data_IF_011020116941
#
_entry.id   IF_011020116941
#
_cell.length_a   1.000
_cell.length_b   1.000
_cell.length_c   1.000
_cell.angle_alpha   90.00
_cell.angle_beta   90.00
_cell.angle_gamma   90.00
#
_symmetry.space_group_name_H-M   'P 1'
#
loop_
_entity.id
_entity.type
_entity.pdbx_description
1 polymer ?
#
# COMPACT_ATOMS: atom_id res chain seq x y z
N UNK A 1 -15.54 25.64 11.02
CA UNK A 1 -15.13 26.08 9.65
C UNK A 1 -14.31 25.56 9.43
N UNK A 2 -13.77 24.72 9.30
CA UNK A 2 -12.75 22.86 9.18
C UNK A 2 -13.58 22.34 8.56
N UNK A 3 -14.79 22.26 9.42
CA UNK A 3 -15.41 20.72 8.88
C UNK A 3 -16.44 21.04 7.62
N UNK A 4 -16.62 22.40 7.42
CA UNK A 4 -17.60 22.88 6.40
C UNK A 4 -16.58 22.17 5.14
N UNK A 5 -15.45 23.45 5.10
CA UNK A 5 -14.55 22.97 4.05
C UNK A 5 -13.86 21.41 3.57
N UNK A 6 -14.14 20.50 5.05
CA UNK A 6 -14.13 19.01 4.50
C UNK A 6 -14.99 18.36 3.46
N UNK A 7 -16.36 19.02 4.19
CA UNK A 7 -17.70 18.66 3.77
C UNK A 7 -17.79 18.71 1.89
N UNK A 8 -17.18 19.89 1.49
CA UNK A 8 -17.44 20.98 0.56
C UNK A 8 -16.47 20.93 -0.89
N UNK A 9 -14.94 19.99 -0.05
CA UNK A 9 -13.81 18.86 -0.49
C UNK A 9 -14.74 17.67 -1.34
N UNK A 10 -15.06 17.12 0.45
CA UNK A 10 -15.85 15.54 -0.25
C UNK A 10 -16.95 15.63 -1.28
N UNK A 11 -17.85 16.94 -1.66
CA UNK A 11 -18.81 16.92 -2.45
C UNK A 11 -18.60 17.71 -3.59
N UNK A 12 -17.46 18.38 -3.78
CA UNK A 12 -16.59 18.56 -5.09
C UNK A 12 -16.08 17.06 -5.93
N UNK A 13 -15.25 16.02 -5.22
CA UNK A 13 -14.75 14.91 -5.05
C UNK A 13 -15.69 13.97 -5.58
N UNK A 14 -17.21 13.87 -5.42
CA UNK A 14 -18.16 13.12 -5.82
C UNK A 14 -18.85 13.18 -6.57
N UNK A 15 -18.90 14.84 -6.79
CA UNK A 15 -19.34 15.24 -8.14
C UNK A 15 -18.66 15.00 -9.03
N UNK A 16 -17.19 15.65 -9.19
CA UNK A 16 -16.07 14.64 -10.12
C UNK A 16 -16.31 13.39 -10.26
N UNK A 17 -16.53 12.55 -9.37
CA UNK A 17 -16.17 11.05 -9.55
C UNK A 17 -17.64 10.83 -10.34
N UNK A 18 -18.88 10.95 -10.11
CA UNK A 18 -19.98 10.71 -10.68
C UNK A 18 -20.05 11.37 -12.05
N UNK A 19 -19.27 12.41 -12.55
CA UNK A 19 -19.40 12.86 -13.81
C UNK A 19 -18.45 11.96 -14.73
N UNK A 20 -17.54 11.25 -14.05
CA UNK A 20 -16.45 10.64 -15.09
C UNK A 20 -16.36 8.86 -14.96
N UNK A 21 -17.47 8.65 -13.96
CA UNK A 21 -17.22 7.02 -13.79
C UNK A 21 -17.43 6.01 -14.79
N UNK A 22 -18.16 7.05 -16.22
CA UNK A 22 -18.52 5.80 -17.02
C UNK A 22 -17.42 6.06 -17.92
N UNK A 23 -16.14 7.17 -17.93
CA UNK A 23 -15.43 7.09 -19.05
C UNK A 23 -14.75 5.96 -19.40
N UNK A 24 -14.73 5.39 -20.90
CA UNK A 24 -14.28 4.64 -21.42
C UNK A 24 -13.54 5.09 -22.55
N UNK A 25 -12.57 4.23 -23.05
CA UNK A 25 -11.82 4.50 -24.21
C UNK A 25 -11.08 3.22 -24.85
N UNK A 26 -11.48 3.66 -26.29
CA UNK A 26 -11.53 2.05 -27.07
C UNK A 26 -10.26 1.88 -27.55
N UNK A 27 -9.11 1.15 -27.80
CA UNK A 27 -8.50 0.78 -29.22
C UNK A 27 -7.72 2.20 -29.79
N UNK A 28 -9.17 2.19 -30.84
CA UNK A 28 -9.02 3.32 -32.09
C UNK A 28 -9.00 4.70 -31.55
N UNK A 29 -9.59 5.00 -30.43
CA UNK A 29 -9.47 6.33 -29.44
C UNK A 29 -8.13 6.45 -29.21
N UNK A 30 -7.38 5.57 -28.51
CA UNK A 30 -6.06 5.46 -28.07
C UNK A 30 -5.27 5.70 -29.45
N UNK A 31 -5.34 4.68 -30.53
CA UNK A 31 -4.37 5.13 -31.88
C UNK A 31 -4.68 6.28 -32.93
N UNK A 32 -5.96 6.90 -32.60
CA UNK A 32 -6.04 8.27 -33.27
C UNK A 32 -5.41 9.13 -32.25
N UNK A 33 -5.40 9.15 -30.75
CA UNK A 33 -4.44 10.26 -29.92
C UNK A 33 -3.50 9.96 -30.53
N UNK A 34 -2.73 8.66 -30.65
CA UNK A 34 -1.09 8.44 -30.61
C UNK A 34 -1.08 8.86 -31.68
N UNK A 35 -1.45 8.74 -33.24
CA UNK A 35 -1.45 9.70 -34.47
C UNK A 35 -1.14 10.48 -34.55
N UNK A 36 -2.23 11.34 -34.16
CA UNK A 36 -2.46 13.04 -33.70
C UNK A 36 -1.02 13.33 -32.85
N UNK A 37 -0.59 12.91 -32.24
CA UNK A 37 0.73 13.70 -31.16
C UNK A 37 1.81 13.75 -32.46
N UNK A 38 2.58 15.06 -32.26
CA UNK A 38 3.31 15.82 -32.55
C UNK A 38 4.67 14.91 -31.80
N UNK A 39 5.67 14.56 -33.41
CA UNK A 39 6.67 13.79 -32.70
C UNK A 39 7.18 14.28 -31.50
N UNK A 40 7.31 15.62 -31.07
CA UNK A 40 7.96 16.07 -29.89
C UNK A 40 6.99 15.95 -28.47
N UNK A 41 5.70 15.60 -28.88
CA UNK A 41 5.06 15.66 -27.91
C UNK A 41 4.48 13.90 -27.30
N UNK A 42 5.21 13.00 -28.38
CA UNK A 42 5.13 11.52 -28.00
C UNK A 42 5.93 11.35 -26.40
N UNK A 43 4.49 11.18 -25.32
CA UNK A 43 5.30 10.66 -24.04
C UNK A 43 6.78 9.91 -23.87
N UNK A 44 7.53 10.41 -23.05
CA UNK A 44 8.92 9.72 -22.87
C UNK A 44 8.79 8.94 -22.21
N UNK A 45 8.61 7.14 -22.08
CA UNK A 45 8.84 5.81 -21.17
C UNK A 45 9.94 6.01 -20.19
N UNK A 46 10.07 6.28 -18.73
CA UNK A 46 11.65 5.91 -18.27
C UNK A 46 11.80 4.75 -18.08
N UNK A 47 13.25 4.39 -17.97
CA UNK A 47 13.89 3.15 -18.10
C UNK A 47 12.49 2.39 -17.08
N UNK A 48 12.30 0.67 -17.25
CA UNK A 48 11.46 -0.14 -16.29
C UNK A 48 12.23 -0.84 -16.13
N UNK A 49 12.00 -1.30 -14.96
CA UNK A 49 12.41 -3.29 -14.61
C UNK A 49 11.31 -4.16 -14.27
N UNK A 50 11.59 -5.40 -14.81
CA UNK A 50 10.68 -6.59 -14.02
C UNK A 50 11.83 -7.32 -13.18
N UNK A 51 10.98 -7.37 -12.15
CA UNK A 51 11.74 -8.19 -10.95
C UNK A 51 11.05 -9.27 -10.24
N UNK A 52 11.61 -10.31 -9.84
CA UNK A 52 11.46 -11.68 -9.14
C UNK A 52 11.71 -10.95 -7.81
N UNK A 53 11.14 -11.94 -6.77
CA UNK A 53 11.87 -11.43 -5.36
C UNK A 53 11.30 -12.89 -4.73
N UNK A 54 12.34 -13.67 -3.54
CA UNK A 54 11.83 -14.94 -2.67
C UNK A 54 12.74 -13.78 -1.61
N UNK A 55 11.03 -13.84 -0.68
CA UNK A 55 11.84 -13.55 0.95
C UNK A 55 11.74 -14.95 1.43
N UNK A 56 12.24 -14.62 3.06
CA UNK A 56 12.56 -15.20 4.36
C UNK A 56 12.13 -14.82 5.22
N UNK A 57 11.32 -15.02 6.21
CA UNK A 57 10.88 -14.56 6.92
C UNK A 57 12.44 -15.22 8.15
N UNK A 58 13.31 -14.51 8.96
CA UNK A 58 13.95 -14.91 10.40
C UNK A 58 12.92 -15.17 11.10
N UNK A 59 13.86 -16.66 11.47
CA UNK A 59 13.16 -17.42 12.45
C UNK A 59 13.32 -16.99 13.64
N UNK A 60 12.05 -16.15 14.40
CA UNK A 60 11.79 -15.59 15.70
C UNK A 60 11.85 -17.06 16.88
N UNK A 61 13.28 -16.49 17.95
CA UNK A 61 13.31 -17.65 18.67
C UNK A 61 12.00 -17.43 19.79
N UNK A 62 11.74 -19.02 20.50
CA UNK A 62 10.44 -19.42 21.17
C UNK A 62 10.02 -18.76 22.24
N UNK A 63 11.57 -18.14 22.91
CA UNK A 63 11.98 -17.50 24.21
C UNK A 63 11.52 -16.10 23.96
N UNK A 64 11.35 -15.20 22.65
CA UNK A 64 10.89 -14.12 22.20
C UNK A 64 9.11 -14.35 22.14
N UNK A 65 8.74 -15.01 21.52
CA UNK A 65 7.19 -15.36 21.63
C UNK A 65 6.81 -15.15 22.75
N UNK A 66 6.80 -16.03 24.06
CA UNK A 66 6.91 -16.23 24.85
C UNK A 66 7.16 -14.94 25.90
N UNK A 67 7.78 -14.06 25.84
CA UNK A 67 8.58 -13.01 26.45
C UNK A 67 6.76 -11.74 26.28
N UNK A 68 6.98 -12.11 24.75
CA UNK A 68 6.03 -11.20 24.64
C UNK A 68 4.76 -11.19 24.99
N UNK A 69 4.15 -12.65 24.98
CA UNK A 69 3.17 -13.02 25.33
C UNK A 69 2.48 -13.28 26.91
N UNK A 70 3.96 -12.95 27.76
CA UNK A 70 4.16 -12.76 28.85
C UNK A 70 3.64 -11.24 29.35
N UNK A 71 4.24 -10.36 28.40
CA UNK A 71 4.13 -8.95 28.71
C UNK A 71 2.63 -8.49 28.57
N UNK A 72 1.76 -9.45 27.29
CA UNK A 72 0.68 -8.91 26.98
C UNK A 72 -0.35 -9.41 28.20
N UNK A 73 -0.06 -10.54 29.40
CA UNK A 73 -0.96 -11.46 29.66
C UNK A 73 -0.92 -10.49 30.72
N UNK A 74 0.19 -9.63 31.17
CA UNK A 74 0.79 -8.81 32.13
C UNK A 74 0.08 -7.83 32.35
N UNK A 75 -0.30 -6.83 30.85
CA UNK A 75 -1.01 -5.50 30.49
C UNK A 75 -2.48 -5.49 30.82
N UNK A 76 -2.58 -7.71 30.43
CA UNK A 76 -4.51 -7.87 30.66
C UNK A 76 -4.64 -7.36 31.59
N UNK A 77 -3.93 -8.22 32.67
CA UNK A 77 -3.82 -8.34 34.32
C UNK A 77 -4.67 -7.07 34.46
N UNK A 78 -3.06 -5.95 34.69
CA UNK A 78 -3.41 -4.34 34.66
C UNK A 78 -4.58 -3.73 34.71
N UNK A 79 -5.15 -3.88 33.46
CA UNK A 79 -5.97 -3.09 32.87
C UNK A 79 -7.59 -4.01 34.15
N UNK A 80 -7.58 -5.33 33.76
CA UNK A 80 -8.40 -6.05 34.11
C UNK A 80 -8.75 -6.19 35.89
N UNK A 81 -7.14 -5.29 36.38
CA UNK A 81 -7.65 -5.52 38.16
C UNK A 81 -8.13 -3.41 38.31
N UNK A 82 -7.97 -2.62 37.00
CA UNK A 82 -8.30 -1.68 37.05
C UNK A 82 -7.32 -1.08 37.48
N UNK A 83 -5.73 -1.16 37.56
CA UNK A 83 -4.70 -1.03 38.22
C UNK A 83 -3.67 0.31 37.18
N UNK A 84 -4.13 0.03 35.88
CA UNK A 84 -3.78 0.78 34.57
C UNK A 84 -5.06 0.81 33.50
N UNK A 85 -4.73 1.89 32.98
CA UNK A 85 -5.52 2.25 31.62
C UNK A 85 -5.25 1.24 30.51
N UNK A 86 -5.73 0.91 29.75
CA UNK A 86 -5.52 0.39 28.67
C UNK A 86 -4.70 0.98 27.27
N UNK A 87 -5.56 2.37 27.15
CA UNK A 87 -5.32 3.42 26.79
C UNK A 87 -3.50 4.30 27.04
N UNK A 88 -3.33 4.14 27.97
CA UNK A 88 -2.26 4.52 28.79
C UNK A 88 -1.07 3.67 28.37
N UNK A 89 -1.55 2.16 28.66
CA UNK A 89 -0.34 0.96 28.24
C UNK A 89 0.12 1.03 26.63
N UNK A 90 -1.03 0.97 25.93
CA UNK A 90 -0.92 1.27 24.21
C UNK A 90 -0.26 2.18 24.20
N UNK A 91 -0.20 3.51 24.51
CA UNK A 91 0.77 4.95 24.36
C UNK A 91 2.04 4.60 24.40
N UNK A 92 2.28 3.70 25.79
CA UNK A 92 3.60 3.18 26.27
C UNK A 92 3.92 2.31 25.18
N UNK A 93 3.81 1.08 24.89
CA UNK A 93 4.06 -0.04 24.64
C UNK A 93 3.37 -0.69 23.39
N UNK A 94 2.58 -0.39 22.59
CA UNK A 94 2.16 -0.31 21.28
C UNK A 94 3.16 -0.45 20.35
N UNK A 95 3.24 -1.48 19.56
CA UNK A 95 4.06 -0.97 18.59
C UNK A 95 3.40 -0.68 17.08
N UNK A 96 2.08 -0.58 17.55
CA UNK A 96 1.12 -0.33 16.03
C UNK A 96 1.11 1.36 16.07
N UNK A 97 2.17 1.97 15.27
CA UNK A 97 2.41 3.11 14.77
C UNK A 97 0.96 4.29 14.46
N UNK A 98 0.16 3.33 13.81
CA UNK A 98 -1.22 4.25 13.21
C UNK A 98 -2.10 4.20 14.62
N UNK A 99 -2.01 3.76 15.75
CA UNK A 99 -3.36 3.46 16.63
C UNK A 99 -2.47 4.17 18.07
N UNK A 100 -1.26 3.69 18.37
CA UNK A 100 -0.66 3.73 19.90
C UNK A 100 -0.70 5.10 20.22
N UNK A 101 -0.42 5.99 19.36
CA UNK A 101 -0.61 8.01 20.22
C UNK A 101 -2.05 8.30 20.01
N UNK A 102 -2.73 7.16 19.99
CA UNK A 102 -4.45 7.18 20.08
C UNK A 102 -5.01 6.27 21.27
N UNK A 103 -4.13 5.83 21.63
CA UNK A 103 -4.16 4.83 23.05
C UNK A 103 -4.65 3.84 22.57
N UNK A 104 -4.32 3.10 21.31
CA UNK A 104 -4.96 2.18 20.45
C UNK A 104 -6.05 1.93 20.23
N UNK A 105 -6.37 3.04 19.66
CA UNK A 105 -7.99 3.43 19.24
C UNK A 105 -7.81 3.43 17.51
N UNK A 106 -8.84 2.41 17.35
CA UNK A 106 -8.89 2.20 15.34
C UNK A 106 -10.13 3.25 15.02
N UNK A 107 -10.86 3.66 15.71
CA UNK A 107 -12.13 3.99 15.40
C UNK A 107 -13.16 2.81 14.75
N UNK A 108 -14.44 3.37 14.57
CA UNK A 108 -15.44 2.58 13.59
C UNK A 108 -14.80 1.49 12.52
N UNK A 109 -14.86 0.64 12.41
CA UNK A 109 -14.18 -0.17 11.30
C UNK A 109 -15.03 -1.50 11.41
N UNK A 110 -15.51 -1.85 9.64
CA UNK A 110 -16.07 -3.21 9.43
C UNK A 110 -15.65 -4.19 9.63
N UNK A 111 -15.59 -5.18 9.73
CA UNK A 111 -14.98 -6.67 9.61
C UNK A 111 -14.43 -6.68 8.31
N UNK A 112 -14.95 -6.73 7.61
CA UNK A 112 -14.03 -6.65 6.03
C UNK A 112 -12.50 -5.89 6.02
N UNK A 113 -12.25 -5.16 6.99
CA UNK A 113 -11.40 -4.34 6.88
C UNK A 113 -10.34 -4.59 8.01
N UNK A 114 -10.85 -5.75 8.24
CA UNK A 114 -9.99 -6.30 9.51
C UNK A 114 -9.20 -7.97 9.22
N UNK A 115 -8.07 -8.30 9.42
CA UNK A 115 -7.82 -9.80 9.23
C UNK A 115 -8.44 -10.44 10.07
N UNK A 116 -8.65 -11.90 9.57
CA UNK A 116 -9.86 -12.81 10.38
C UNK A 116 -9.64 -13.03 11.54
N UNK A 117 -8.13 -13.32 11.93
CA UNK A 117 -8.22 -13.54 13.58
C UNK A 117 -8.08 -12.55 14.19
N UNK A 118 -8.16 -11.33 14.05
CA UNK A 118 -8.46 -10.20 15.07
C UNK A 118 -9.97 -9.69 14.94
N UNK A 119 -10.60 -9.60 13.95
CA UNK A 119 -12.35 -9.36 13.37
C UNK A 119 -13.12 -10.45 14.06
N UNK A 120 -12.56 -11.80 14.43
CA UNK A 120 -13.49 -12.86 14.95
C UNK A 120 -13.30 -12.55 16.19
N UNK A 121 -12.28 -11.83 17.40
CA UNK A 121 -12.03 -12.11 18.66
C UNK A 121 -12.76 -10.91 18.97
N UNK A 122 -12.21 -9.17 17.85
CA UNK A 122 -13.03 -8.27 17.93
C UNK A 122 -14.31 -8.31 18.30
N UNK A 123 -15.06 -8.46 17.64
CA UNK A 123 -16.37 -8.87 16.70
C UNK A 123 -17.39 -9.42 18.17
N UNK A 124 -16.53 -10.52 18.45
CA UNK A 124 -17.31 -11.16 19.51
C UNK A 124 -16.73 -10.47 21.42
N UNK A 125 -16.22 -9.78 21.22
CA UNK A 125 -15.98 -9.06 22.78
C UNK A 125 -17.75 -8.48 22.72
N UNK A 126 -17.73 -8.71 23.96
CA UNK A 126 -19.65 -7.89 24.24
C UNK A 126 -19.10 -6.77 25.88
N UNK A 127 -18.11 -6.85 25.88
CA UNK A 127 -17.91 -6.06 27.60
C UNK A 127 -16.88 -5.12 27.11
N UNK A 128 -16.98 -3.63 27.81
CA UNK A 128 -15.93 -2.65 27.52
C UNK A 128 -15.22 -2.74 28.81
N UNK A 129 -15.07 -3.64 29.61
CA UNK A 129 -14.58 -3.64 31.13
C UNK A 129 -13.21 -4.31 30.78
N UNK A 130 -13.26 -5.36 30.15
CA UNK A 130 -12.30 -6.74 29.88
C UNK A 130 -11.86 -6.85 28.75
N UNK A 131 -10.91 -6.95 28.80
CA UNK A 131 -9.41 -7.36 27.43
C UNK A 131 -9.57 -8.78 26.96
N UNK A 132 -9.63 -8.80 25.75
CA UNK A 132 -9.71 -9.66 24.93
C UNK A 132 -8.40 -10.99 25.32
N UNK A 133 -8.39 -12.00 25.36
CA UNK A 133 -7.34 -13.06 24.91
C UNK A 133 -6.07 -12.81 23.85
N UNK A 134 -5.33 -13.36 24.09
CA UNK A 134 -3.82 -12.85 22.93
C UNK A 134 -4.50 -13.31 21.26
N UNK A 135 -4.35 -12.53 20.97
CA UNK A 135 -4.74 -12.69 19.74
C UNK A 135 -3.27 -13.10 18.70
N UNK A 136 -2.92 -13.87 18.23
CA UNK A 136 -2.07 -13.86 16.98
C UNK A 136 -2.50 -13.36 15.40
N UNK A 137 -1.68 -13.14 14.64
CA UNK A 137 -1.86 -12.54 13.46
C UNK A 137 -0.32 -12.36 12.57
N UNK A 138 -0.50 -11.95 11.74
CA UNK A 138 0.74 -11.64 11.07
C UNK A 138 1.55 -10.43 10.87
N UNK A 139 0.92 -9.69 11.77
CA UNK A 139 1.22 -8.06 12.10
C UNK A 139 1.70 -8.75 13.66
N UNK A 140 1.56 -9.89 14.61
CA UNK A 140 2.13 -9.95 15.78
C UNK A 140 1.09 -10.40 16.67
N UNK A 141 1.26 -10.18 17.77
CA UNK A 141 0.22 -10.73 19.32
C UNK A 141 -0.36 -9.56 19.34
N UNK A 142 -1.53 -9.76 19.96
CA UNK A 142 -2.47 -8.23 19.68
C UNK A 142 -3.44 -8.96 21.35
N UNK A 143 -3.61 -7.65 22.30
CA UNK A 143 -4.77 -7.86 23.45
C UNK A 143 -5.84 -6.76 22.99
N UNK A 144 -6.96 -7.23 22.64
CA UNK A 144 -8.22 -6.29 22.36
C UNK A 144 -9.10 -5.52 23.44
N UNK A 145 -9.96 -4.57 23.49
CA UNK A 145 -10.67 -4.06 24.51
C UNK A 145 -11.30 -3.32 23.23
N UNK A 146 -12.70 -3.13 23.44
CA UNK A 146 -13.87 -2.52 23.38
C UNK A 146 -14.48 -1.34 23.83
N UNK A 147 -14.07 -0.60 23.36
CA UNK A 147 -15.28 0.27 23.38
C UNK A 147 -16.70 0.86 22.87
N UNK A 148 -16.91 0.59 21.82
CA UNK A 148 -18.37 1.01 21.34
C UNK A 148 -18.84 -0.54 19.82
N UNK A 149 -19.70 -0.70 20.09
CA UNK A 149 -20.48 -1.59 18.79
C UNK A 149 -21.78 -0.51 18.08
N UNK A 150 -21.58 0.09 16.75
CA UNK A 150 -22.82 0.51 15.96
C UNK A 150 -23.12 -0.51 14.73
N UNK A 151 -24.34 -1.54 14.63
CA UNK A 151 -24.57 -2.23 13.80
C UNK A 151 -23.53 -2.90 13.53
N UNK A 152 -23.04 -2.77 11.73
CA UNK A 152 -22.20 -3.62 11.61
C UNK A 152 -20.86 -3.73 11.75
N UNK A 153 -20.56 -1.93 12.67
CA UNK A 153 -18.90 -1.42 13.07
C UNK A 153 -18.95 -1.65 14.28
N UNK A 154 -17.22 -1.83 14.34
CA UNK A 154 -17.02 -1.78 16.22
C UNK A 154 -16.20 -1.17 15.82
N UNK A 155 -16.06 -0.32 17.31
CA UNK A 155 -15.00 0.73 17.54
C UNK A 155 -14.55 -0.25 18.83
N UNK A 156 -12.65 -0.45 19.16
CA UNK A 156 -12.18 -1.09 19.30
C UNK A 156 -10.38 -0.01 19.90
N UNK A 157 -9.83 -0.54 20.89
CA UNK A 157 -8.57 -0.62 20.74
C UNK A 157 -7.87 -1.60 21.32
N UNK A 158 -6.28 -1.40 20.96
CA UNK A 158 -5.37 -2.56 20.67
C UNK A 158 -4.09 -2.55 21.14
N UNK A 159 -3.69 -3.47 21.53
CA UNK A 159 -1.95 -3.02 21.86
C UNK A 159 -1.21 -4.36 21.00
N UNK A 160 -0.16 -4.30 20.16
CA UNK A 160 0.09 -4.75 19.59
C UNK A 160 2.02 -5.34 20.05
N UNK A 161 2.29 -6.27 20.33
CA UNK A 161 3.68 -6.30 20.33
C UNK A 161 4.10 -7.51 19.37
N UNK A 162 5.33 -7.46 18.91
CA UNK A 162 6.20 -8.27 17.91
C UNK A 162 7.29 -8.76 18.91
N UNK A 163 7.41 -10.32 18.06
CA UNK A 163 8.73 -11.00 19.28
C UNK A 163 10.03 -10.16 18.41
N UNK A 164 11.01 -9.92 18.63
CA UNK A 164 12.17 -9.41 18.17
C UNK A 164 12.94 -10.19 17.45
N UNK A 165 13.70 -10.39 16.57
CA UNK A 165 14.60 -10.44 15.61
C UNK A 165 15.85 -10.52 16.14
N UNK A 166 16.98 -11.42 16.13
CA UNK A 166 18.44 -10.88 16.79
C UNK A 166 18.92 -10.92 15.23
N UNK A 167 20.34 -10.54 15.73
CA UNK A 167 21.15 -10.21 14.08
C UNK A 167 21.41 -11.68 14.04
N UNK A 168 22.14 -12.71 15.03
CA UNK A 168 21.66 -13.69 14.78
C UNK A 168 21.03 -14.45 13.70
N UNK A 169 19.64 -14.11 14.10
CA UNK A 169 18.55 -15.21 13.37
C UNK A 169 18.55 -14.69 11.80
N UNK A 170 18.47 -13.18 11.72
CA UNK A 170 18.84 -12.74 10.54
C UNK A 170 20.20 -12.89 9.68
N UNK A 171 21.40 -13.44 10.34
CA UNK A 171 22.53 -13.58 9.72
C UNK A 171 22.01 -15.68 9.12
N UNK A 172 21.68 -16.02 10.21
CA UNK A 172 21.33 -17.49 9.78
C UNK A 172 20.13 -18.03 8.76
N UNK A 173 19.22 -16.90 8.89
CA UNK A 173 18.46 -17.02 7.35
C UNK A 173 19.10 -16.08 6.23
N UNK A 174 20.40 -15.11 6.25
CA UNK A 174 20.54 -15.00 4.71
C UNK A 174 21.79 -15.91 4.20
N UNK A 175 22.34 -16.91 5.72
CA UNK A 175 23.17 -18.05 5.03
C UNK A 175 22.39 -18.77 4.42
N UNK A 176 21.15 -19.35 5.03
CA UNK A 176 20.08 -20.16 3.73
C UNK A 176 19.54 -19.82 2.72
N UNK A 177 19.43 -18.58 2.31
CA UNK A 177 18.80 -17.65 1.20
C UNK A 177 20.30 -17.43 0.44
N UNK A 178 21.22 -17.72 1.16
CA UNK A 178 22.32 -17.66 0.04
C UNK A 178 22.73 -19.51 -0.76
N UNK A 179 22.58 -20.44 0.47
CA UNK A 179 22.63 -21.62 -0.57
C UNK A 179 21.65 -21.79 -1.36
N UNK A 180 20.39 -21.32 -1.05
CA UNK A 180 19.50 -21.61 -2.28
C UNK A 180 20.25 -20.64 -3.54
N UNK A 181 21.02 -19.32 -3.10
CA UNK A 181 20.98 -18.54 -4.45
C UNK A 181 21.84 -19.55 -5.22
N UNK A 182 22.98 -20.03 -4.52
CA UNK A 182 24.24 -21.22 -5.19
C UNK A 182 23.42 -22.30 -6.57
N UNK A 183 22.65 -23.00 -5.80
CA UNK A 183 21.48 -23.73 -6.55
C UNK A 183 21.01 -23.20 -7.84
N UNK A 184 20.09 -22.04 -7.62
CA UNK A 184 19.74 -21.21 -8.35
C UNK A 184 20.75 -20.91 -9.35
N UNK A 185 21.76 -20.55 -8.93
CA UNK A 185 22.63 -19.94 -10.22
C UNK A 185 23.31 -21.19 -10.99
N UNK A 186 23.39 -22.28 -9.84
CA UNK A 186 24.16 -23.47 -10.40
C UNK A 186 22.84 -23.91 -11.69
N UNK A 187 21.45 -23.86 -11.63
CA UNK A 187 20.15 -24.19 -12.37
C UNK A 187 20.19 -25.49 -12.84
N UNK A 188 20.74 -25.93 -10.93
CA UNK A 188 19.63 -26.92 -10.27
C UNK A 188 18.28 -27.30 -9.68
N UNK A 189 17.82 -25.62 -9.55
CA UNK A 189 15.83 -25.70 -9.33
C UNK A 189 15.90 -24.48 -10.51
N UNK A 190 14.93 -23.78 -10.74
CA UNK A 190 14.44 -22.71 -11.50
C UNK A 190 13.53 -22.21 -10.25
N UNK A 191 14.23 -20.57 -10.75
CA UNK A 191 13.64 -19.89 -9.61
C UNK A 191 12.04 -19.35 -9.71
N UNK A 192 11.56 -19.71 -11.05
CA UNK A 192 9.90 -20.00 -11.30
C UNK A 192 9.13 -20.94 -9.87
N UNK A 193 9.47 -22.43 -9.83
CA UNK A 193 9.66 -23.47 -9.46
C UNK A 193 9.64 -23.14 -7.81
N UNK A 194 10.92 -22.84 -7.34
CA UNK A 194 11.13 -22.61 -6.07
C UNK A 194 10.50 -21.17 -5.17
N UNK A 195 10.48 -20.60 -6.15
CA UNK A 195 9.08 -19.04 -5.46
C UNK A 195 8.44 -19.78 -4.20
N UNK A 196 7.21 -20.84 -5.57
CA UNK A 196 6.13 -21.12 -4.36
C UNK A 196 6.40 -22.02 -2.98
N UNK A 197 7.71 -22.67 -3.11
CA UNK A 197 7.83 -23.27 -1.77
C UNK A 197 8.54 -22.83 -0.94
N UNK A 198 9.52 -22.28 -1.45
CA UNK A 198 10.25 -21.01 -0.49
C UNK A 198 9.63 -20.19 0.09
N UNK A 199 9.24 -19.18 -0.54
CA UNK A 199 8.73 -17.89 -0.35
C UNK A 199 8.01 -17.62 -0.13
N UNK A 200 8.39 -17.03 1.29
CA UNK A 200 6.95 -16.66 2.60
C UNK A 200 6.47 -15.10 2.07
N UNK A 201 6.86 -14.34 0.91
CA UNK A 201 6.07 -13.01 0.55
C UNK A 201 4.63 -14.02 -0.09
N UNK A 202 3.91 -13.56 0.71
CA UNK A 202 2.05 -14.12 -0.06
C UNK A 202 1.88 -13.52 -1.36
N UNK A 203 1.76 -12.46 -1.81
CA UNK A 203 1.86 -11.16 -2.85
C UNK A 203 2.29 -12.40 -3.71
N UNK A 204 3.70 -12.08 -4.04
CA UNK A 204 4.65 -12.91 -5.14
C UNK A 204 4.72 -14.60 -5.45
N UNK A 205 4.40 -14.93 -3.97
CA UNK A 205 4.98 -16.46 -3.92
C UNK A 205 4.06 -17.34 -5.15
N UNK A 206 2.46 -16.69 -5.40
CA UNK A 206 1.84 -17.37 -6.58
C UNK A 206 2.07 -17.03 -7.73
N UNK A 207 2.74 -16.35 -8.04
CA UNK A 207 3.20 -15.65 -9.05
C UNK A 207 4.93 -15.63 -9.37
N UNK A 208 5.00 -16.71 -9.40
CA UNK A 208 6.48 -17.24 -9.56
C UNK A 208 7.55 -16.20 -9.34
N UNK A 209 7.01 -15.07 -7.85
CA UNK A 209 8.03 -14.20 -7.42
C UNK A 209 7.78 -12.69 -7.88
N UNK A 210 7.11 -12.65 -9.13
CA UNK A 210 7.04 -11.24 -9.93
C UNK A 210 6.55 -10.35 -9.15
N UNK A 211 6.95 -9.11 -8.80
CA UNK A 211 6.61 -7.98 -8.01
C UNK A 211 5.60 -7.41 -9.00
N UNK A 212 4.12 -7.02 -8.33
CA UNK A 212 3.70 -6.00 -9.47
C UNK A 212 2.93 -4.90 -8.66
N UNK A 213 3.23 -3.89 -9.47
CA UNK A 213 3.23 -2.27 -9.30
C UNK A 213 1.70 -2.38 -8.75
N UNK A 214 1.40 -2.21 -7.35
CA UNK A 214 0.18 -1.22 -7.01
C UNK A 214 -0.34 0.26 -7.92
N UNK A 215 0.63 1.15 -8.57
CA UNK A 215 0.20 1.73 -8.87
C UNK A 215 -0.61 1.81 -10.35
N UNK A 216 0.10 0.88 -11.32
CA UNK A 216 -0.22 0.79 -12.99
C UNK A 216 -1.00 -1.10 -12.81
N UNK A 217 -1.00 -1.76 -11.91
CA UNK A 217 -1.59 -3.56 -12.04
C UNK A 217 -0.75 -4.37 -12.56
N UNK A 218 0.74 -3.52 -13.42
CA UNK A 218 1.75 -4.70 -14.47
C UNK A 218 2.82 -4.75 -13.49
N UNK A 219 4.05 -5.54 -14.20
CA UNK A 219 5.40 -5.74 -12.91
C UNK A 219 6.30 -5.27 -13.44
N UNK A 220 6.38 -4.01 -14.51
CA UNK A 220 6.79 -2.77 -15.12
C UNK A 220 6.97 -2.28 -14.03
N UNK A 221 8.09 -1.63 -13.36
CA UNK A 221 7.91 -0.21 -12.26
C UNK A 221 9.62 0.20 -12.54
N UNK A 222 9.20 1.73 -12.74
CA UNK A 222 10.36 2.43 -12.67
C UNK A 222 11.33 2.43 -11.01
N UNK A 223 12.59 2.71 -11.26
CA UNK A 223 13.27 2.46 -10.31
C UNK A 223 13.13 3.13 -8.86
N UNK A 224 11.98 4.19 -9.05
CA UNK A 224 11.51 5.39 -7.96
C UNK A 224 10.50 4.23 -7.16
N UNK A 225 9.52 3.69 -8.10
CA UNK A 225 8.35 2.80 -7.79
C UNK A 225 8.86 1.62 -6.98
N UNK A 226 9.79 0.81 -7.02
CA UNK A 226 10.43 -0.26 -6.41
C UNK A 226 10.56 0.47 -5.02
N UNK A 227 10.42 -0.66 -4.22
CA UNK A 227 10.89 -0.71 -2.45
C UNK A 227 12.24 -0.22 -2.61
N UNK A 228 12.45 0.83 -1.55
CA UNK A 228 13.89 1.89 -1.47
C UNK A 228 15.35 0.07 -1.43
N UNK A 229 15.11 -0.67 -0.54
CA UNK A 229 16.38 -1.58 -0.53
C UNK A 229 16.11 -2.29 -1.64
N UNK A 230 15.13 -2.83 -2.58
CA UNK A 230 15.37 -3.47 -3.67
C UNK A 230 15.41 -2.73 -4.89
N UNK A 231 15.63 -1.52 -5.05
CA UNK A 231 15.89 -0.83 -5.90
C UNK A 231 17.43 -0.43 -5.77
N UNK A 232 17.78 -0.26 -4.42
CA UNK A 232 19.78 -0.26 -4.27
C UNK A 232 20.27 -1.47 -5.10
N UNK A 233 19.38 -2.80 -4.70
CA UNK A 233 20.16 -4.44 -5.26
C UNK A 233 19.99 -4.49 -6.66
N UNK A 234 18.69 -3.95 -7.17
CA UNK A 234 18.30 -4.23 -8.84
C UNK A 234 19.56 -2.77 -9.80
N UNK A 235 19.77 -2.04 -9.12
CA UNK A 235 20.41 -0.94 -9.92
C UNK A 235 21.67 -1.82 -10.70
N UNK A 236 22.26 -2.69 -9.69
CA UNK A 236 23.93 -3.11 -10.02
C UNK A 236 23.16 -4.57 -11.07
N UNK A 237 22.24 -5.23 -11.03
CA UNK A 237 21.89 -6.64 -11.72
C UNK A 237 21.95 -6.35 -13.01
N UNK A 238 22.47 -7.34 -13.85
CA UNK A 238 22.56 -7.57 -15.07
C UNK A 238 21.15 -8.39 -15.15
N UNK A 239 20.41 -8.24 -16.47
CA UNK A 239 19.20 -9.20 -17.00
C UNK A 239 19.38 -10.54 -16.68
N UNK A 240 18.72 -11.34 -15.67
CA UNK A 240 18.86 -13.03 -15.65
C UNK A 240 19.57 -13.28 -14.20
N UNK A 241 20.19 -12.49 -14.28
CA UNK A 241 20.78 -11.75 -12.25
C UNK A 241 20.02 -12.25 -11.25
N UNK A 242 20.52 -12.85 -10.52
CA UNK A 242 20.18 -13.02 -9.19
C UNK A 242 20.64 -12.34 -7.93
N UNK A 243 20.47 -11.44 -7.15
CA UNK A 243 21.32 -10.53 -6.21
C UNK A 243 21.96 -11.54 -5.02
N UNK A 244 22.96 -10.91 -4.20
CA UNK A 244 23.51 -11.85 -2.73
C UNK A 244 22.09 -11.56 -2.02
N UNK A 245 22.21 -12.22 -1.07
CA UNK A 245 21.00 -12.01 -0.29
C UNK A 245 21.39 -10.49 0.42
N UNK A 246 19.81 -10.40 1.10
CA UNK A 246 20.13 -8.71 1.47
C UNK A 246 18.43 -8.77 2.49
N UNK A 247 18.81 -7.74 3.81
CA UNK A 247 17.79 -7.77 4.31
C UNK A 247 17.04 -6.46 4.01
N UNK A 248 15.84 -6.51 4.36
CA UNK A 248 14.87 -5.73 3.81
C UNK A 248 13.46 -5.97 4.51
N UNK A 249 12.81 -4.27 4.91
CA UNK A 249 11.34 -3.92 5.45
C UNK A 249 10.63 -4.33 4.99
N UNK A 250 9.86 -5.37 5.33
CA UNK A 250 8.39 -5.14 4.54
C UNK A 250 7.64 -4.32 5.42
N UNK A 251 7.04 -3.27 4.36
CA UNK A 251 6.60 -1.98 4.77
C UNK A 251 5.16 -2.37 5.79
N UNK A 252 4.60 -3.45 5.20
CA UNK A 252 2.97 -3.77 5.41
C UNK A 252 3.21 -4.28 6.57
N UNK A 253 3.88 -5.14 7.13
CA UNK A 253 4.07 -5.62 8.42
C UNK A 253 5.00 -4.98 9.54
N UNK A 254 5.69 -4.16 8.64
CA UNK A 254 6.69 -3.60 9.45
C UNK A 254 7.51 -4.47 10.47
N UNK A 255 8.51 -4.82 9.93
CA UNK A 255 9.15 -6.41 9.74
C UNK A 255 10.19 -6.55 8.85
N UNK A 256 11.73 -7.03 9.78
CA UNK A 256 12.56 -7.54 8.83
C UNK A 256 12.56 -8.56 7.52
N UNK A 257 13.14 -8.73 6.88
CA UNK A 257 12.53 -9.86 5.85
C UNK A 257 14.12 -9.74 5.16
N UNK A 258 14.55 -11.37 5.21
CA UNK A 258 16.06 -11.62 4.00
C UNK A 258 15.33 -11.75 2.87
N UNK A 259 15.60 -11.30 1.53
CA UNK A 259 15.17 -11.42 0.17
C UNK A 259 16.78 -11.99 -0.53
N UNK A 260 16.29 -12.36 -1.40
CA UNK A 260 17.15 -12.42 -2.82
C UNK A 260 16.26 -11.84 -4.11
N UNK A 261 16.29 -11.02 -5.20
CA UNK A 261 15.94 -10.35 -6.10
C UNK A 261 16.57 -11.08 -7.54
N UNK A 262 15.32 -11.10 -8.29
CA UNK A 262 16.19 -11.68 -9.87
C UNK A 262 15.93 -10.48 -10.77
N UNK A 263 16.51 -9.96 -11.32
CA UNK A 263 16.33 -8.80 -12.58
C UNK A 263 15.77 -9.58 -13.64
N UNK A 264 14.37 -9.97 -14.08
CA UNK A 264 14.04 -10.24 -15.15
C UNK A 264 13.85 -9.87 -16.23
N UNK A 265 14.04 -8.61 -16.26
CA UNK A 265 13.83 -8.22 -17.67
C UNK A 265 14.26 -6.27 -16.84
N UNK A 266 14.70 -5.33 -18.19
CA UNK A 266 15.22 -4.28 -18.29
C UNK A 266 14.87 -3.72 -19.71
N UNK A 267 13.96 -2.82 -19.47
CA UNK A 267 13.44 -2.15 -20.77
C UNK A 267 14.00 -0.68 -20.84
N UNK A 268 14.85 -0.35 -21.76
CA UNK A 268 15.58 1.27 -21.80
C UNK A 268 14.57 2.19 -22.06
N UNK A 269 14.83 3.20 -21.54
CA UNK A 269 13.66 4.41 -21.38
C UNK A 269 13.63 4.92 -23.06
N UNK A 270 12.51 4.94 -23.28
CA UNK A 270 11.98 5.28 -24.97
C UNK A 270 10.77 6.13 -25.20
N UNK A 271 10.40 6.51 -26.17
CA UNK A 271 9.27 7.63 -26.95
C UNK A 271 8.06 6.34 -26.66
N UNK A 272 6.95 7.26 -26.13
CA UNK A 272 6.35 5.60 -25.96
C UNK A 272 5.42 5.18 -27.93
N UNK A 273 5.36 4.03 -27.60
CA UNK A 273 5.06 3.27 -28.53
C UNK A 273 3.63 2.56 -28.63
N UNK A 274 2.86 1.84 -29.27
CA UNK A 274 1.77 1.26 -29.39
C UNK A 274 1.85 -0.10 -28.94
N UNK A 275 2.63 -0.83 -29.22
CA UNK A 275 2.83 -2.19 -28.78
C UNK A 275 3.20 -2.46 -27.41
N UNK A 276 4.13 -1.73 -27.09
CA UNK A 276 4.88 -1.68 -25.35
C UNK A 276 4.04 -0.93 -24.52
N UNK A 277 3.06 0.41 -24.85
CA UNK A 277 3.41 1.27 -24.06
C UNK A 277 1.88 1.26 -23.82
N UNK A 278 0.83 0.53 -24.69
CA UNK A 278 -0.92 0.91 -24.85
C UNK A 278 -1.70 1.36 -24.23
N UNK A 279 -1.12 0.42 -22.27
CA UNK A 279 -1.81 0.99 -21.13
C UNK A 279 -1.42 2.42 -20.80
N UNK A 280 -0.48 2.55 -20.79
CA UNK A 280 0.02 3.78 -20.67
C UNK A 280 -0.64 5.06 -21.50
N UNK A 281 -0.21 4.88 -22.67
CA UNK A 281 -1.37 5.97 -23.63
C UNK A 281 -2.56 5.77 -23.62
N UNK A 282 -2.90 4.74 -23.32
CA UNK A 282 -4.82 4.31 -22.65
C UNK A 282 -5.09 5.18 -21.47
N UNK A 283 -4.05 5.29 -20.32
CA UNK A 283 -4.59 6.06 -19.39
C UNK A 283 -4.53 7.59 -19.27
N UNK A 284 -3.47 7.82 -19.72
CA UNK A 284 -3.71 9.38 -20.82
C UNK A 284 -4.65 9.83 -21.58
N UNK A 285 -5.25 8.98 -22.36
CA UNK A 285 -6.56 9.28 -23.10
C UNK A 285 -7.48 9.60 -22.21
N UNK A 286 -7.47 7.92 -21.40
CA UNK A 286 -8.90 7.96 -20.41
C UNK A 286 -8.48 9.54 -19.50
N UNK A 287 -7.93 10.14 -19.15
CA UNK A 287 -7.65 11.70 -18.31
C UNK A 287 -7.32 12.53 -19.29
N UNK A 288 -7.32 12.68 -20.23
CA UNK A 288 -7.52 13.52 -21.07
C UNK A 288 -9.02 14.02 -21.21
N UNK A 289 -9.83 12.41 -21.38
CA UNK A 289 -11.46 12.81 -21.47
C UNK A 289 -11.83 12.49 -20.41
N UNK A 290 -11.76 12.38 -19.13
CA UNK A 290 -11.85 13.22 -18.23
C UNK A 290 -12.22 14.42 -17.95
N UNK A 291 -11.03 15.38 -18.19
CA UNK A 291 -11.01 16.76 -17.56
C UNK A 291 -11.56 17.32 -18.77
N UNK A 292 -11.86 16.73 -20.42
CA UNK A 292 -12.48 17.47 -21.21
C UNK A 292 -13.94 17.70 -20.75
N UNK A 293 -14.68 16.34 -20.35
CA UNK A 293 -15.50 16.15 -19.66
C UNK A 293 -16.37 17.16 -18.80
N UNK A 294 -14.69 17.50 -17.31
CA UNK A 294 -15.68 18.35 -16.39
C UNK A 294 -15.48 19.73 -16.86
N UNK A 295 -14.06 19.80 -17.64
CA UNK A 295 -14.36 21.39 -18.31
C UNK A 295 -15.69 21.52 -18.72
N UNK A 296 -15.85 20.92 -19.72
CA UNK A 296 -17.70 20.80 -20.59
C UNK A 296 -18.63 20.84 -19.43
N UNK A 297 -18.66 20.13 -18.50
CA UNK A 297 -19.48 20.68 -17.64
C UNK A 297 -19.29 21.82 -16.90
N UNK A 298 -18.48 22.14 -16.13
CA UNK A 298 -18.00 23.43 -15.36
C UNK A 298 -18.66 24.68 -16.16
N UNK A 299 -18.03 24.32 -17.51
CA UNK A 299 -18.17 25.80 -18.32
C UNK A 299 -19.96 26.08 -18.94
N UNK A 300 -20.30 24.53 -18.86
CA UNK A 300 -22.15 24.50 -18.82
C UNK A 300 -22.67 25.19 -17.53
N UNK A 301 -22.02 24.68 -16.31
CA UNK A 301 -22.81 25.36 -15.25
C UNK A 301 -21.84 26.95 -14.74
N UNK A 302 -21.22 27.10 -15.39
CA UNK A 302 -20.72 28.83 -15.21
C UNK A 302 -21.94 29.80 -15.92
N UNK A 303 -22.29 29.08 -17.24
CA UNK A 303 -23.46 29.87 -18.08
C UNK A 303 -24.83 30.05 -17.44
N UNK A 304 -25.15 28.44 -16.84
CA UNK A 304 -26.42 28.26 -16.34
C UNK A 304 -26.65 28.88 -14.62
N UNK A 305 -25.55 29.44 -13.80
CA UNK A 305 -25.54 29.77 -12.65
C UNK A 305 -25.25 30.97 -12.92
N UNK A 306 -26.10 31.70 -11.76
CA UNK A 306 -26.20 33.18 -11.26
C UNK A 306 -24.57 33.47 -10.50
N UNK A 307 -23.39 33.74 -10.80
CA UNK A 307 -22.41 34.56 -10.40
C UNK A 307 -22.28 36.21 -10.28
N UNK A 308 -21.71 36.27 -8.98
CA UNK A 308 -21.65 37.75 -8.44
C UNK A 308 -20.21 37.52 -7.88
N UNK A 309 -19.08 38.41 -8.56
CA UNK A 309 -18.24 38.96 -8.06
C UNK A 309 -17.60 40.01 -7.39
N UNK A 310 -17.79 39.80 -6.19
CA UNK A 310 -17.35 41.40 -5.91
C UNK A 310 -16.20 42.39 -6.96
N UNK A 311 -16.31 43.54 -6.58
CA UNK A 311 -15.25 44.43 -7.63
C UNK A 311 -13.80 44.36 -7.30
N UNK A 312 -13.51 44.22 -5.74
CA UNK A 312 -11.62 44.03 -5.75
C UNK A 312 -11.64 42.26 -6.43
N UNK A 313 -12.28 41.48 -6.25
CA UNK A 313 -11.61 39.90 -6.95
C UNK A 313 -12.38 40.04 -8.46
N UNK A 314 -12.56 40.69 -9.25
CA UNK A 314 -12.72 41.21 -10.42
C UNK A 314 -11.51 41.09 -11.29
N UNK A 315 -10.56 41.61 -10.84
CA UNK A 315 -9.47 41.30 -11.36
C UNK A 315 -7.93 39.94 -11.87
N UNK A 316 -8.49 38.82 -10.47
CA UNK A 316 -7.49 38.12 -10.38
C UNK A 316 -7.70 37.28 -11.39
N UNK A 317 -6.26 36.32 -11.44
CA UNK A 317 -6.66 35.05 -12.46
C UNK A 317 -7.24 33.88 -12.05
N UNK A 318 -8.38 34.05 -12.78
CA UNK A 318 -9.12 32.32 -12.47
C UNK A 318 -8.42 31.74 -13.25
N UNK A 319 -8.55 30.07 -12.40
CA UNK A 319 -7.77 28.83 -12.95
C UNK A 319 -8.84 28.51 -14.05
N UNK A 320 -10.13 28.81 -14.78
CA UNK A 320 -11.27 28.63 -15.72
C UNK A 320 -11.39 30.04 -15.91
N UNK A 321 -11.83 29.84 -17.30
CA UNK A 321 -12.57 31.11 -17.96
C UNK A 321 -13.86 31.39 -17.96
N UNK A 322 -14.89 32.16 -17.95
CA UNK A 322 -15.96 32.67 -17.78
C UNK A 322 -16.59 32.83 -16.26
N UNK A 323 -15.86 33.18 -15.55
CA UNK A 323 -16.47 33.28 -14.31
C UNK A 323 -16.83 35.13 -14.05
N UNK A 324 -16.23 35.74 -14.92
CA UNK A 324 -16.51 37.43 -15.07
C UNK A 324 -17.50 37.09 -16.23
N UNK A 325 -18.73 37.37 -16.24
CA UNK A 325 -19.71 37.57 -17.34
C UNK A 325 -19.39 39.12 -17.71
N UNK A 326 -19.54 39.83 -18.80
CA UNK A 326 -19.44 40.68 -19.62
C UNK A 326 -20.91 41.42 -19.79
#
# INVERSE_FOLDING_TARGET
MLANVIRDQGTVQEVQRNLVKDVKTTPAEVRKFYNQLPADSIPYIPMQVEVQIITLNPKVPQQEIDNVKARLRDFSEQVNKGERDFSTLAVLYSEDRGSAMMGGEMGFVSKSNLVPEFANVAFNLNDPKKVSKIVETEYGYHIIQLIEKRGDRINVRHILLRPHVSEKDISDALVRLDSLRVDLIDKKISFDEITQYVSQDKDTRNNKGLMVNPQTGNSKFEMGQLPQDVAKVVADLKVGEISKPFVMTDERKNKEVVAIVKLKNRIDGHKANMSDDYQTLKAIVEEKKKTDILNEWLAKKQSETYIRIKEGWRNCEFKYDGWIKK
#
